data_IF_251494649763
#
_entry.id   IF_251494649763
#
_cell.length_a   1.000
_cell.length_b   1.000
_cell.length_c   1.000
_cell.angle_alpha   90.00
_cell.angle_beta   90.00
_cell.angle_gamma   90.00
#
_symmetry.space_group_name_H-M   'P 1'
#
loop_
_entity.id
_entity.type
_entity.pdbx_description
1 polymer ?
#
# COMPACT_ATOMS: atom_id res chain seq x y z
N UNK A 1 -17.28 16.10 -4.97
CA UNK A 1 -16.96 15.34 -5.91
C UNK A 1 -16.38 13.92 -5.41
N UNK A 2 -16.86 12.48 -5.40
CA UNK A 2 -16.43 11.77 -4.93
C UNK A 2 -15.39 11.18 -5.69
N UNK A 3 -14.05 11.34 -5.24
CA UNK A 3 -12.82 10.54 -5.72
C UNK A 3 -12.94 9.19 -6.11
N UNK A 4 -12.67 8.97 -7.03
CA UNK A 4 -12.17 7.16 -7.14
C UNK A 4 -10.79 6.95 -6.56
N UNK A 5 -10.72 5.54 -6.16
CA UNK A 5 -9.35 5.69 -5.34
C UNK A 5 -8.68 4.08 -6.24
N UNK A 6 -7.97 3.98 -6.86
CA UNK A 6 -7.48 3.03 -7.14
C UNK A 6 -5.45 2.24 -6.97
N UNK A 7 -5.66 1.60 -6.08
CA UNK A 7 -4.33 1.10 -5.60
C UNK A 7 -3.68 -0.08 -5.71
N UNK A 8 -2.50 0.30 -6.61
CA UNK A 8 -1.52 -1.06 -6.99
C UNK A 8 -0.49 -1.08 -5.45
N UNK A 9 -1.01 -2.30 -5.14
CA UNK A 9 0.11 -3.13 -4.33
C UNK A 9 1.02 -3.79 -4.44
N UNK A 10 2.06 -4.13 -4.32
CA UNK A 10 3.08 -4.93 -4.51
C UNK A 10 2.83 -6.10 -4.26
N UNK A 11 2.32 -6.88 -3.59
CA UNK A 11 1.93 -8.20 -3.44
C UNK A 11 1.02 -8.59 -2.41
N UNK A 12 0.36 -9.61 -2.75
CA UNK A 12 -1.37 -9.83 -2.05
C UNK A 12 -1.03 -9.72 -0.81
N UNK A 13 -0.30 -9.36 0.13
CA UNK A 13 -0.25 -9.59 1.86
C UNK A 13 -0.47 -7.24 2.00
N UNK A 14 -0.42 -6.49 0.97
CA UNK A 14 -0.46 -5.24 0.82
C UNK A 14 -2.23 -4.69 0.63
N UNK A 15 -2.10 -5.68 -0.27
CA UNK A 15 -3.74 -6.05 -1.16
C UNK A 15 -5.11 -6.02 -0.08
N UNK A 16 -4.53 -7.35 0.71
CA UNK A 16 -4.71 -8.06 1.87
C UNK A 16 -5.65 -6.94 3.38
N UNK A 17 -3.87 -6.01 3.31
CA UNK A 17 -4.11 -4.62 4.15
C UNK A 17 -4.89 -3.83 3.67
N UNK A 18 -5.05 -3.31 2.55
CA UNK A 18 -5.87 -2.34 2.00
C UNK A 18 -7.15 -2.69 1.79
N UNK A 19 -7.63 -3.61 1.56
CA UNK A 19 -9.11 -4.39 1.32
C UNK A 19 -9.34 -4.45 3.14
N UNK A 20 -8.69 -4.72 4.29
CA UNK A 20 -9.31 -4.75 5.66
C UNK A 20 -9.18 -3.07 5.83
N UNK A 21 -8.68 -2.19 5.33
CA UNK A 21 -8.62 -0.83 6.20
C UNK A 21 -9.73 -0.45 5.47
N UNK A 22 -10.33 -0.31 4.01
CA UNK A 22 -11.16 0.09 3.42
C UNK A 22 -12.38 -0.35 3.58
N UNK A 23 -13.12 -1.52 4.48
CA UNK A 23 -13.88 -2.22 5.09
C UNK A 23 -14.99 -1.25 5.98
N UNK A 24 -16.00 -1.30 5.44
CA UNK A 24 -16.82 -0.19 6.71
C UNK A 24 -16.61 -0.42 7.97
N UNK A 25 -16.92 0.17 8.58
CA UNK A 25 -15.99 2.02 8.25
C UNK A 25 -15.11 1.69 8.60
N UNK A 26 -14.75 2.43 6.75
CA UNK A 26 -13.28 2.68 6.19
C UNK A 26 -12.17 3.16 7.55
N UNK A 27 -11.32 2.71 7.13
CA UNK A 27 -10.07 3.69 7.91
C UNK A 27 -9.42 4.85 6.80
N UNK A 28 -9.43 4.06 5.48
CA UNK A 28 -8.50 4.99 4.90
C UNK A 28 -9.94 4.98 3.41
N UNK A 29 -9.24 5.60 2.40
CA UNK A 29 -10.34 6.44 1.18
C UNK A 29 -10.93 4.82 0.32
N UNK A 30 -11.73 4.63 0.42
CA UNK A 30 -12.49 3.30 -0.50
C UNK A 30 -12.10 3.11 -1.78
N UNK A 31 -11.80 2.31 -2.79
CA UNK A 31 -11.33 2.36 -3.70
C UNK A 31 -11.27 0.49 -4.18
N UNK A 32 -10.68 0.35 -5.39
CA UNK A 32 -10.09 -0.71 -5.78
C UNK A 32 -8.59 -1.29 -5.68
N UNK A 33 -8.52 -1.91 -5.16
CA UNK A 33 -7.35 -2.38 -5.05
C UNK A 33 -6.77 -3.79 -5.54
N UNK A 34 -5.86 -4.04 -6.26
CA UNK A 34 -5.00 -5.00 -7.22
C UNK A 34 -3.52 -5.46 -6.79
N UNK A 35 -3.31 -6.26 -6.51
CA UNK A 35 -1.32 -6.53 -6.95
C UNK A 35 -1.21 -6.73 -7.79
N UNK A 36 0.04 -5.42 -8.19
CA UNK A 36 0.55 -5.15 -9.36
C UNK A 36 2.05 -4.24 -8.52
N UNK A 37 3.03 -5.04 -8.70
CA UNK A 37 4.54 -4.34 -7.85
C UNK A 37 4.69 -3.57 -9.27
N UNK A 38 5.06 -2.17 -8.68
CA UNK A 38 5.33 -1.04 -9.36
C UNK A 38 6.80 -0.69 -9.58
N UNK A 39 7.63 -1.28 -8.67
CA UNK A 39 8.67 -1.39 -8.60
C UNK A 39 9.74 -2.24 -9.49
N UNK A 40 8.91 -3.45 -10.06
CA UNK A 40 9.61 -4.51 -10.73
C UNK A 40 8.79 -4.58 -12.04
N UNK A 41 7.73 -3.87 -12.40
CA UNK A 41 6.45 -4.53 -13.17
C UNK A 41 6.46 -2.81 -14.40
N UNK A 42 5.95 -2.94 -15.20
CA UNK A 42 6.31 -1.43 -16.20
C UNK A 42 4.23 -1.26 -16.40
N UNK A 43 3.57 -0.65 -16.08
CA UNK A 43 2.24 -0.50 -15.92
C UNK A 43 1.75 -0.19 -17.72
N UNK A 44 1.04 -1.26 -18.03
CA UNK A 44 0.49 -0.92 -19.88
C UNK A 44 -0.57 -0.22 -19.70
N UNK A 45 -0.50 0.80 -21.45
CA UNK A 45 -1.25 1.39 -21.36
C UNK A 45 -2.97 1.22 -21.10
N UNK A 46 -3.56 -0.54 -21.60
CA UNK A 46 -4.59 -0.93 -21.49
C UNK A 46 -4.89 -0.87 -19.85
N UNK A 47 -4.01 -1.18 -18.81
CA UNK A 47 -4.32 -0.94 -17.50
C UNK A 47 -4.65 0.25 -17.05
N UNK A 48 -3.67 1.64 -17.64
CA UNK A 48 -4.36 3.28 -17.52
C UNK A 48 -5.27 3.60 -17.92
N UNK A 49 -5.70 2.81 -19.10
CA UNK A 49 -7.07 3.37 -19.76
C UNK A 49 -8.14 2.62 -19.24
N UNK A 50 -8.27 1.64 -18.53
CA UNK A 50 -9.09 1.33 -17.84
C UNK A 50 -9.54 1.98 -16.27
N UNK A 51 -8.51 2.97 -15.85
CA UNK A 51 -8.86 3.77 -14.59
C UNK A 51 -9.66 5.21 -15.23
N UNK A 52 -10.58 5.58 -14.35
CA UNK A 52 -11.20 6.48 -14.75
C UNK A 52 -10.92 7.92 -14.63
N UNK A 53 -10.79 8.63 -15.71
CA UNK A 53 -10.28 10.14 -15.63
C UNK A 53 -10.82 10.29 -14.09
N UNK A 54 -9.38 11.81 -13.53
CA UNK A 54 -9.52 11.89 -12.52
C UNK A 54 -9.12 10.99 -11.20
N UNK A 55 -9.00 10.15 -11.10
CA UNK A 55 -9.14 8.99 -10.28
C UNK A 55 -8.07 8.88 -9.76
N UNK A 56 -7.30 8.78 -8.23
CA UNK A 56 -6.37 9.01 -7.69
C UNK A 56 -6.26 7.32 -7.59
N UNK A 57 -4.55 7.36 -7.88
CA UNK A 57 -3.16 6.75 -8.26
C UNK A 57 -2.97 6.13 -7.16
N UNK A 58 -2.89 5.46 -6.57
CA UNK A 58 -2.23 5.25 -4.91
C UNK A 58 -1.25 3.55 -5.24
N UNK A 59 0.16 4.10 -4.70
CA UNK A 59 1.40 3.22 -5.27
C UNK A 59 1.60 2.57 -3.42
N UNK A 60 1.80 1.38 -3.38
CA UNK A 60 1.99 0.51 -2.20
C UNK A 60 2.60 -0.17 -2.14
N UNK A 61 3.85 0.21 -1.74
CA UNK A 61 4.98 -0.47 -1.78
C UNK A 61 6.28 -0.71 -0.98
N UNK A 62 6.96 -1.69 -0.73
CA UNK A 62 8.26 -2.12 0.15
C UNK A 62 9.78 -0.73 -0.61
N UNK A 63 10.27 -0.50 0.34
CA UNK A 63 11.69 0.05 0.37
C UNK A 63 12.80 -1.06 0.16
N UNK A 64 12.73 -2.00 0.75
CA UNK A 64 13.66 -2.82 0.89
C UNK A 64 14.45 -2.70 -0.61
N UNK A 65 13.94 -2.98 -1.87
CA UNK A 65 14.99 -2.51 -3.01
C UNK A 65 14.45 -1.34 -3.65
N UNK A 66 16.19 -0.75 -3.82
CA UNK A 66 16.66 0.29 -4.25
C UNK A 66 16.74 0.81 -5.42
N UNK A 67 15.68 0.22 -6.37
CA UNK A 67 15.31 -0.35 -8.01
C UNK A 67 14.12 1.18 -8.10
N UNK A 68 14.48 1.98 -8.67
CA UNK A 68 13.71 3.30 -8.84
C UNK A 68 13.38 3.17 -10.28
N UNK A 69 13.99 2.71 -11.37
CA UNK A 69 13.98 3.01 -12.98
C UNK A 69 12.28 2.61 -13.74
N UNK A 70 11.35 1.71 -12.97
CA UNK A 70 10.54 1.00 -13.25
C UNK A 70 9.12 2.14 -12.79
N UNK A 71 9.88 2.57 -11.68
CA UNK A 71 8.53 3.57 -10.45
C UNK A 71 8.66 4.43 -11.35
N UNK A 72 9.91 5.01 -11.77
CA UNK A 72 9.81 6.83 -12.48
C UNK A 72 9.51 6.51 -13.90
N UNK A 73 9.68 5.29 -14.60
CA UNK A 73 8.45 5.25 -16.01
C UNK A 73 7.16 5.44 -15.66
N UNK A 74 6.55 4.36 -14.94
CA UNK A 74 5.44 3.99 -14.67
C UNK A 74 5.25 5.53 -14.05
N UNK A 75 5.38 6.39 -12.75
CA UNK A 75 5.19 8.26 -13.01
C UNK A 75 4.74 8.69 -14.47
N UNK A 76 5.85 8.62 -14.79
CA UNK A 76 5.78 9.49 -16.72
C UNK A 76 4.72 9.10 -17.70
N UNK A 77 4.27 7.41 -17.15
CA UNK A 77 3.48 6.86 -18.34
C UNK A 77 2.20 7.26 -17.77
N UNK A 78 1.77 7.59 -16.20
CA UNK A 78 0.93 8.27 -15.55
C UNK A 78 0.32 9.83 -16.14
N UNK A 79 1.64 9.94 -15.89
CA UNK A 79 1.11 11.28 -16.40
C UNK A 79 1.34 11.65 -17.79
N UNK A 80 1.61 10.96 -18.66
CA UNK A 80 1.19 11.41 -20.55
C UNK A 80 -0.18 10.73 -20.33
N UNK A 81 -0.58 9.49 -19.97
CA UNK A 81 -1.97 8.62 -20.24
C UNK A 81 -3.03 8.83 -19.41
N UNK A 82 -2.60 9.30 -18.36
CA UNK A 82 -3.87 9.86 -17.53
C UNK A 82 -3.49 11.07 -16.81
N UNK A 83 -4.07 12.61 -17.33
CA UNK A 83 -2.88 13.55 -16.99
C UNK A 83 -4.03 14.28 -16.27
N UNK A 84 -5.08 13.90 -15.97
CA UNK A 84 -6.05 14.39 -15.01
C UNK A 84 -6.08 13.13 -13.25
N UNK A 85 -5.67 12.62 -13.25
CA UNK A 85 -4.96 11.59 -12.00
C UNK A 85 -3.45 12.41 -11.57
N UNK A 86 -4.27 11.64 -9.84
CA UNK A 86 -2.99 12.48 -8.71
C UNK A 86 -2.56 10.84 -8.55
N UNK A 87 -1.43 10.98 -8.36
CA UNK A 87 -0.44 9.93 -7.78
C UNK A 87 -0.47 10.15 -6.39
N UNK A 88 -0.84 8.92 -5.65
CA UNK A 88 -0.33 9.09 -4.19
C UNK A 88 0.37 7.83 -3.87
N UNK A 89 2.08 8.27 -3.05
CA UNK A 89 2.92 7.18 -2.18
C UNK A 89 2.48 6.67 -1.01
N UNK A 90 2.22 5.48 -0.57
CA UNK A 90 2.47 4.84 0.23
C UNK A 90 3.68 3.47 0.45
N UNK A 91 4.76 4.28 1.01
CA UNK A 91 6.37 3.65 1.14
C UNK A 91 6.27 2.98 2.49
N UNK A 92 6.84 1.74 2.02
CA UNK A 92 6.28 0.64 3.28
C UNK A 92 7.97 0.42 3.54
N UNK A 93 8.75 1.70 4.53
CA UNK A 93 10.11 1.68 4.71
C UNK A 93 10.61 0.37 5.08
N UNK A 94 11.30 -0.15 4.53
CA UNK A 94 12.03 -2.07 4.56
C UNK A 94 11.05 -2.58 3.73
N UNK A 95 9.71 -2.80 4.65
CA UNK A 95 8.39 -3.75 3.71
C UNK A 95 7.40 -3.69 4.64
N UNK A 96 6.41 -4.39 4.10
CA UNK A 96 4.98 -4.49 5.27
C UNK A 96 5.68 -5.07 6.25
N UNK A 97 6.22 -6.14 6.79
CA UNK A 97 6.55 -6.43 7.80
C UNK A 97 7.05 -6.01 9.11
N UNK A 98 7.78 -4.66 8.59
CA UNK A 98 8.62 -3.65 9.37
C UNK A 98 7.29 -3.07 9.73
N UNK A 99 6.70 -2.11 8.72
CA UNK A 99 5.74 -1.48 8.78
C UNK A 99 4.33 -2.02 9.76
N UNK A 100 4.41 -3.19 9.64
CA UNK A 100 2.86 -3.98 10.78
C UNK A 100 3.76 -3.67 12.15
N UNK A 101 5.19 -4.25 12.37
CA UNK A 101 5.71 -3.73 13.64
C UNK A 101 5.99 -2.50 14.37
N UNK A 102 5.92 -1.60 13.29
CA UNK A 102 6.01 -0.16 14.00
C UNK A 102 4.10 0.37 14.46
N UNK A 103 3.31 -0.50 13.82
CA UNK A 103 2.22 0.32 14.06
C UNK A 103 1.08 -0.39 15.39
N UNK A 104 1.41 -1.74 15.09
CA UNK A 104 0.98 -2.35 16.29
C UNK A 104 1.50 -2.71 17.66
N UNK A 105 1.27 -3.29 18.42
CA UNK A 105 1.61 -3.91 19.58
C UNK A 105 2.50 -5.36 19.56
N UNK A 106 3.19 -5.87 18.82
CA UNK A 106 3.43 -7.01 18.16
C UNK A 106 5.40 -6.51 18.52
N UNK A 107 6.06 -7.25 18.52
CA UNK A 107 7.74 -7.30 18.77
C UNK A 107 8.08 -8.05 16.99
N UNK A 108 7.35 -8.99 17.11
CA UNK A 108 7.76 -9.65 15.47
C UNK A 108 6.26 -9.81 14.93
N UNK A 109 6.32 -9.66 13.28
CA UNK A 109 5.45 -9.70 12.65
C UNK A 109 4.38 -11.40 13.01
N UNK A 110 5.22 -12.14 12.62
CA UNK A 110 4.67 -13.60 13.14
C UNK A 110 3.81 -13.27 14.25
N UNK A 111 4.27 -12.65 15.30
CA UNK A 111 3.22 -12.82 16.05
C UNK A 111 1.54 -12.24 15.89
N UNK A 112 1.40 -11.34 14.97
CA UNK A 112 0.09 -11.69 14.55
C UNK A 112 -0.70 -12.58 14.10
N UNK A 113 -0.32 -13.45 13.85
CA UNK A 113 -1.02 -14.92 13.06
C UNK A 113 -0.60 -15.97 13.68
N UNK A 114 0.42 -15.49 14.85
CA UNK A 114 0.89 -16.99 15.39
C UNK A 114 1.67 -18.21 14.69
N UNK A 115 2.26 -17.11 13.60
CA UNK A 115 3.19 -17.95 12.57
C UNK A 115 4.65 -18.60 13.37
N UNK A 116 5.41 -19.37 12.88
CA UNK A 116 6.79 -19.80 13.00
C UNK A 116 7.58 -19.21 12.25
N UNK A 117 7.36 -18.58 10.83
CA UNK A 117 8.19 -17.73 10.04
C UNK A 117 7.52 -16.95 9.71
N UNK A 118 7.99 -16.03 8.55
CA UNK A 118 7.72 -15.47 8.31
C UNK A 118 6.98 -15.47 6.33
N UNK A 119 7.51 -16.52 5.36
CA UNK A 119 6.26 -17.10 4.77
C UNK A 119 5.56 -17.91 5.45
N UNK A 120 5.10 -18.45 6.67
CA UNK A 120 4.12 -18.54 7.13
C UNK A 120 3.19 -17.51 7.17
N UNK A 121 3.44 -16.56 7.96
CA UNK A 121 3.13 -15.16 8.22
C UNK A 121 2.36 -14.63 7.26
N UNK A 122 3.01 -14.89 5.82
CA UNK A 122 2.56 -14.08 4.55
C UNK A 122 1.23 -15.19 3.95
N UNK A 123 1.53 -16.20 4.23
CA UNK A 123 0.58 -17.30 3.79
C UNK A 123 -1.04 -16.85 4.20
N UNK A 124 -0.92 -16.83 5.97
CA UNK A 124 -1.48 -16.72 6.42
C UNK A 124 -2.85 -15.25 6.47
N UNK A 125 -1.54 -14.27 6.30
CA UNK A 125 -2.46 -13.10 6.73
C UNK A 125 -2.71 -12.90 6.01
N UNK A 126 -2.50 -13.39 4.13
CA UNK A 126 -3.61 -12.64 3.13
C UNK A 126 -4.79 -13.76 3.09
N UNK A 127 -4.92 -14.86 3.86
CA UNK A 127 -6.28 -15.80 3.75
C UNK A 127 -7.19 -15.34 5.34
N UNK A 128 -6.99 -14.73 6.57
CA UNK A 128 -7.74 -14.21 7.23
C UNK A 128 -8.94 -13.42 6.82
N UNK A 129 -9.85 -13.42 7.17
CA UNK A 129 -11.64 -12.94 6.56
C UNK A 129 -11.35 -11.83 7.08
N UNK A 130 -10.85 -11.77 8.25
CA UNK A 130 -11.49 -10.78 9.79
C UNK A 130 -10.35 -10.28 10.25
N UNK A 131 -9.17 -9.24 8.45
CA UNK A 131 -7.83 -9.11 8.83
C UNK A 131 -7.98 -7.37 9.50
N UNK A 132 -9.05 -7.00 9.33
CA UNK A 132 -9.15 -5.52 10.33
C UNK A 132 -9.39 -6.20 11.71
N UNK A 133 -10.30 -6.81 12.01
CA UNK A 133 -10.39 -7.35 13.51
C UNK A 133 -9.34 -7.55 14.19
N UNK A 134 -8.25 -8.14 13.36
CA UNK A 134 -7.06 -8.98 14.56
C UNK A 134 -5.84 -7.70 14.36
N UNK A 135 -5.81 -7.03 13.12
CA UNK A 135 -5.27 -5.55 13.30
C UNK A 135 -5.61 -4.61 14.23
N UNK A 136 -6.75 -4.64 14.90
CA UNK A 136 -7.35 -3.79 15.90
C UNK A 136 -6.98 -4.76 17.45
N UNK A 137 -7.01 -5.82 17.48
CA UNK A 137 -6.99 -6.70 18.87
C UNK A 137 -5.39 -5.88 18.92
N UNK A 138 -4.38 -6.36 17.98
CA UNK A 138 -2.80 -5.66 17.85
C UNK A 138 -3.26 -4.11 18.28
N UNK A 139 -3.83 -3.45 18.58
CA UNK A 139 -3.85 -2.09 18.65
C UNK A 139 -3.28 -1.14 17.55
N UNK A 140 -3.35 -1.63 16.02
CA UNK A 140 -3.05 -0.42 15.47
C UNK A 140 -3.38 0.51 15.14
N UNK A 141 -1.97 1.44 15.54
CA UNK A 141 -1.84 2.76 14.98
C UNK A 141 -1.93 3.30 13.73
N UNK A 142 -2.98 3.47 13.34
CA UNK A 142 -3.01 4.27 12.01
C UNK A 142 -2.04 5.65 11.71
N UNK A 143 -2.03 6.46 12.63
CA UNK A 143 -1.46 7.81 12.67
C UNK A 143 0.25 7.20 12.71
N UNK A 144 0.75 6.22 12.65
CA UNK A 144 2.10 5.87 12.38
C UNK A 144 2.22 4.99 10.75
N UNK A 145 0.95 4.22 10.39
CA UNK A 145 1.01 3.76 9.23
C UNK A 145 1.53 4.23 8.26
N UNK A 146 2.03 4.22 7.30
CA UNK A 146 3.26 4.75 5.98
C UNK A 146 3.22 6.52 6.87
N UNK A 147 3.85 6.65 7.59
CA UNK A 147 4.63 7.46 8.04
C UNK A 147 6.30 8.12 8.35
N UNK A 148 6.84 6.64 8.47
CA UNK A 148 8.68 6.68 8.50
C UNK A 148 8.91 7.42 7.04
N UNK A 149 9.70 8.14 6.96
CA UNK A 149 9.92 8.55 5.85
C UNK A 149 11.24 7.71 5.07
N UNK A 150 11.38 7.42 4.17
CA UNK A 150 11.89 6.31 2.74
C UNK A 150 13.13 6.57 2.65
N UNK A 151 13.98 5.81 2.52
CA UNK A 151 15.20 5.85 2.24
C UNK A 151 15.67 6.99 0.80
N UNK A 152 17.17 7.56 1.35
CA UNK A 152 17.42 8.53 0.12
C UNK A 152 17.51 8.40 -1.40
N UNK A 153 17.21 7.37 -1.95
CA UNK A 153 17.05 6.34 -3.30
C UNK A 153 15.69 7.07 -3.38
N UNK A 154 14.56 7.59 -2.54
CA UNK A 154 13.07 7.35 -2.78
C UNK A 154 13.09 9.15 -2.38
N UNK A 155 14.06 10.16 -1.96
CA UNK A 155 13.71 11.32 -1.41
C UNK A 155 12.72 11.82 -2.44
N UNK A 156 13.06 11.56 -3.91
CA UNK A 156 12.21 12.19 -5.17
C UNK A 156 10.68 12.35 -4.59
N UNK A 157 9.95 11.34 -3.90
CA UNK A 157 8.82 11.16 -3.92
C UNK A 157 8.38 11.64 -2.52
N UNK A 158 7.03 12.09 -2.16
CA UNK A 158 6.57 12.71 -1.16
C UNK A 158 6.02 11.03 0.22
N UNK A 159 6.12 11.00 1.10
CA UNK A 159 5.29 10.01 1.75
C UNK A 159 4.28 10.59 1.65
N UNK A 160 2.90 9.71 1.62
CA UNK A 160 1.88 10.07 1.75
C UNK A 160 0.52 9.56 1.79
N UNK A 161 1.18 8.80 3.31
CA UNK A 161 0.00 7.97 3.83
C UNK A 161 -1.16 8.64 4.48
N UNK A 162 -0.88 10.08 4.91
CA UNK A 162 -2.03 11.23 5.63
C UNK A 162 -2.92 11.11 4.32
N UNK A 163 -2.26 11.47 3.04
CA UNK A 163 -3.42 11.53 2.28
C UNK A 163 -4.82 10.74 1.84
N UNK A 164 -4.61 9.85 2.26
CA UNK A 164 -5.78 8.31 2.12
C UNK A 164 -6.62 7.73 3.44
N UNK A 165 -5.67 8.41 4.69
CA UNK A 165 -6.67 8.40 6.17
C UNK A 165 -7.69 8.73 6.16
N UNK A 166 -8.59 8.62 6.44
CA UNK A 166 -10.35 9.21 6.73
C UNK A 166 -10.21 9.52 8.12
N UNK A 167 -11.06 10.67 8.73
CA UNK A 167 -10.60 11.83 9.92
C UNK A 167 -12.09 11.25 10.90
#
# INVERSE_FOLDING_TARGET
MIKNYVYFCEGPCEEALINALKKEPSLIEPGRARTFNVIQNQITNSILLSIKPGSVIVFVFDTDKELTDKLKKNIAQIAKVCPKSKIVFLMQVKNLEDELVRCTDVKKVTELTQSQSISNFKTAFCRIKDLRELLERHQINLKKLWTTNPPDVFAFLPQNGELIKIK
#
